data_IF_372965120292
#
_entry.id   IF_372965120292
#
_cell.length_a   1.000
_cell.length_b   1.000
_cell.length_c   1.000
_cell.angle_alpha   90.00
_cell.angle_beta   90.00
_cell.angle_gamma   90.00
#
_symmetry.space_group_name_H-M   'P 1'
#
loop_
_entity.id
_entity.type
_entity.pdbx_description
1 polymer ?
#
# COMPACT_ATOMS: atom_id res chain seq x y z
N UNK A 1 -12.56 -10.13 15.31
CA UNK A 1 -12.38 -10.48 16.76
C UNK A 1 -10.78 -11.23 16.65
N UNK A 2 -10.24 -11.00 17.51
CA UNK A 2 -8.96 -10.99 17.83
C UNK A 2 -8.57 -12.75 18.06
N UNK A 3 -7.53 -13.59 17.15
CA UNK A 3 -7.39 -15.19 17.90
C UNK A 3 -6.22 -15.05 19.00
N UNK A 4 -6.19 -13.72 18.85
CA UNK A 4 -4.98 -13.84 20.62
C UNK A 4 -5.87 -13.67 21.60
N UNK A 5 -5.93 -14.68 22.85
CA UNK A 5 -6.25 -14.42 24.53
C UNK A 5 -7.51 -15.54 24.51
N UNK A 6 -8.18 -16.01 25.72
CA UNK A 6 -8.77 -16.54 26.30
C UNK A 6 -10.84 -16.35 25.45
N UNK A 7 -10.56 -15.35 24.92
CA UNK A 7 -12.13 -14.12 24.65
C UNK A 7 -12.65 -15.06 23.47
N UNK A 8 -11.97 -15.60 22.31
CA UNK A 8 -12.20 -16.35 21.56
C UNK A 8 -12.71 -17.99 21.68
N UNK A 9 -11.77 -18.17 22.40
CA UNK A 9 -11.89 -19.54 22.91
C UNK A 9 -12.93 -19.84 24.09
N UNK A 10 -13.50 -18.99 24.65
CA UNK A 10 -14.67 -18.70 25.69
C UNK A 10 -16.13 -18.76 25.01
N UNK A 11 -15.89 -18.04 23.85
CA UNK A 11 -17.21 -17.74 22.75
C UNK A 11 -17.69 -18.88 21.72
N UNK A 12 -16.55 -19.56 21.36
CA UNK A 12 -16.72 -21.05 20.95
C UNK A 12 -17.32 -21.96 21.50
N UNK A 13 -16.34 -21.91 22.93
CA UNK A 13 -17.37 -22.88 24.00
C UNK A 13 -19.24 -22.87 24.40
N UNK A 14 -18.85 -21.68 24.20
CA UNK A 14 -20.49 -20.82 24.67
C UNK A 14 -21.30 -20.95 23.36
N UNK A 15 -20.89 -20.63 22.18
CA UNK A 15 -21.70 -20.59 21.22
C UNK A 15 -20.96 -21.50 20.24
N UNK A 16 -21.28 -23.14 19.89
CA UNK A 16 -20.37 -23.73 19.31
C UNK A 16 -20.87 -24.01 17.54
N UNK A 17 -22.00 -22.98 17.45
CA UNK A 17 -22.38 -22.93 15.95
C UNK A 17 -21.17 -21.46 15.13
N UNK A 18 -20.53 -20.89 16.53
CA UNK A 18 -19.62 -20.05 15.90
C UNK A 18 -18.46 -21.22 14.86
N UNK A 19 -17.67 -22.01 15.27
CA UNK A 19 -16.64 -22.97 14.48
C UNK A 19 -17.32 -23.85 13.32
N UNK A 20 -18.79 -24.35 13.86
CA UNK A 20 -19.11 -25.45 12.75
C UNK A 20 -20.25 -24.45 11.71
N UNK A 21 -20.47 -23.29 12.32
CA UNK A 21 -21.38 -23.00 11.03
C UNK A 21 -21.03 -21.66 9.79
N UNK A 22 -19.55 -21.32 10.61
CA UNK A 22 -18.51 -20.11 10.21
C UNK A 22 -17.72 -20.71 9.11
N UNK A 23 -16.91 -20.34 8.74
CA UNK A 23 -16.02 -20.19 8.13
C UNK A 23 -14.85 -19.09 8.68
N UNK A 24 -13.99 -19.28 9.07
CA UNK A 24 -12.96 -17.95 9.87
C UNK A 24 -11.51 -18.35 9.37
N UNK A 25 -11.35 -16.96 8.52
CA UNK A 25 -10.17 -15.94 8.31
C UNK A 25 -9.32 -15.48 9.10
N UNK A 26 -8.18 -15.88 9.52
CA UNK A 26 -7.36 -15.19 9.90
C UNK A 26 -5.96 -14.24 9.06
N UNK A 27 -6.31 -12.48 9.41
CA UNK A 27 -5.36 -11.96 8.83
C UNK A 27 -4.64 -11.95 9.80
N UNK A 28 -3.18 -12.43 9.40
CA UNK A 28 -1.64 -11.46 10.04
C UNK A 28 -1.44 -10.63 9.30
N UNK A 29 -0.52 -10.07 10.44
CA UNK A 29 0.59 -8.89 9.70
C UNK A 29 1.28 -9.64 9.03
N UNK A 30 1.46 -8.92 7.82
CA UNK A 30 2.51 -9.62 6.81
C UNK A 30 3.89 -9.43 7.28
N UNK A 31 4.92 -10.43 6.86
CA UNK A 31 6.65 -10.58 7.35
C UNK A 31 7.29 -9.55 6.39
N UNK A 32 7.99 -8.64 6.54
CA UNK A 32 8.97 -7.85 5.45
C UNK A 32 9.13 -8.17 4.32
N UNK A 33 9.80 -9.66 3.78
CA UNK A 33 10.01 -10.33 2.86
C UNK A 33 8.46 -10.11 2.12
N UNK A 34 7.40 -11.04 2.60
CA UNK A 34 6.03 -11.18 2.14
C UNK A 34 5.46 -9.59 1.62
N UNK A 35 5.66 -8.12 1.95
CA UNK A 35 5.43 -6.80 1.54
C UNK A 35 6.64 -6.24 0.68
N UNK A 36 7.92 -6.83 0.60
CA UNK A 36 9.00 -6.52 -0.60
C UNK A 36 8.30 -7.67 -1.80
N UNK A 37 8.39 -8.73 -1.88
CA UNK A 37 7.75 -9.42 -3.04
C UNK A 37 6.53 -9.39 -3.50
N UNK A 38 5.65 -8.44 -2.31
CA UNK A 38 4.29 -8.16 -3.20
C UNK A 38 4.52 -6.84 -3.98
N UNK A 39 5.38 -5.66 -3.25
CA UNK A 39 5.41 -4.73 -3.98
C UNK A 39 6.07 -4.70 -5.35
N UNK A 40 7.12 -5.41 -5.15
CA UNK A 40 7.65 -6.00 -6.33
C UNK A 40 7.28 -6.39 -7.04
N UNK A 41 6.30 -7.38 -7.25
CA UNK A 41 5.43 -8.12 -8.03
C UNK A 41 4.47 -7.09 -8.44
N UNK A 42 3.53 -6.15 -7.78
CA UNK A 42 3.27 -4.65 -8.66
C UNK A 42 3.90 -3.74 -9.26
N UNK A 43 4.90 -3.54 -8.79
CA UNK A 43 5.84 -2.57 -9.60
C UNK A 43 6.89 -2.95 -10.82
N UNK A 44 6.43 -4.61 -11.06
CA UNK A 44 7.50 -4.98 -12.41
C UNK A 44 7.06 -4.23 -13.35
N UNK A 45 5.65 -4.15 -13.19
CA UNK A 45 4.81 -3.50 -14.92
C UNK A 45 5.81 -2.05 -14.92
N UNK A 46 5.97 -1.24 -14.20
CA UNK A 46 6.27 0.21 -13.97
C UNK A 46 7.33 0.16 -14.34
N UNK A 47 6.93 1.42 -15.72
CA UNK A 47 7.97 2.06 -16.19
C UNK A 47 8.89 2.92 -15.40
N UNK A 48 10.18 2.79 -15.10
CA UNK A 48 11.19 4.03 -14.49
C UNK A 48 11.67 3.79 -14.83
N UNK A 49 12.45 5.06 -14.71
CA UNK A 49 13.55 5.75 -16.27
C UNK A 49 14.98 5.57 -15.67
N UNK A 50 15.23 4.74 -14.19
CA UNK A 50 16.19 4.21 -14.11
C UNK A 50 15.79 2.65 -13.35
N UNK A 51 16.13 1.88 -13.20
CA UNK A 51 15.81 0.27 -13.01
C UNK A 51 16.58 0.50 -11.36
N UNK A 52 17.55 1.53 -11.27
CA UNK A 52 17.75 1.24 -9.89
C UNK A 52 16.84 2.02 -9.07
N UNK A 53 16.10 2.44 -9.44
CA UNK A 53 14.94 3.27 -8.38
C UNK A 53 14.21 2.23 -8.53
N UNK A 54 13.61 1.42 -8.80
CA UNK A 54 12.80 0.23 -8.53
C UNK A 54 12.96 -0.12 -6.58
N UNK A 55 14.05 -0.44 -6.93
CA UNK A 55 14.53 -1.09 -5.12
C UNK A 55 14.08 -0.38 -4.04
N UNK A 56 14.68 1.05 -3.63
CA UNK A 56 14.32 2.27 -3.32
C UNK A 56 12.82 2.38 -2.98
N UNK A 57 12.32 2.33 -4.37
CA UNK A 57 10.39 2.65 -3.97
C UNK A 57 10.35 1.51 -3.57
N UNK A 58 10.45 0.15 -3.81
CA UNK A 58 9.76 -0.70 -2.86
C UNK A 58 10.29 -0.85 -1.79
N UNK A 59 11.18 -0.23 -1.45
CA UNK A 59 11.88 -0.08 0.47
C UNK A 59 11.11 1.03 1.17
N UNK A 60 10.90 1.76 0.65
CA UNK A 60 10.17 3.27 1.08
C UNK A 60 8.58 2.51 1.20
N UNK A 61 7.67 2.21 0.07
CA UNK A 61 6.47 1.39 0.19
C UNK A 61 6.16 0.22 1.89
N UNK A 62 7.17 -0.67 1.96
CA UNK A 62 7.18 -1.41 2.75
C UNK A 62 7.37 -0.50 3.97
N UNK A 63 8.76 0.74 3.89
CA UNK A 63 8.69 1.20 5.64
C UNK A 63 7.63 2.42 5.89
N UNK A 64 6.56 2.64 4.75
CA UNK A 64 5.34 3.92 5.03
C UNK A 64 4.19 2.79 5.44
N UNK A 65 4.37 1.54 5.27
CA UNK A 65 3.09 0.45 5.80
C UNK A 65 3.89 0.06 6.86
N UNK A 66 4.78 -0.38 7.15
CA UNK A 66 5.59 -0.63 8.82
C UNK A 66 5.17 0.45 9.49
N UNK A 67 5.46 1.97 9.35
CA UNK A 67 5.28 3.06 10.19
C UNK A 67 3.73 3.09 10.30
N UNK A 68 2.98 2.86 9.41
CA UNK A 68 1.38 2.93 10.11
C UNK A 68 1.34 2.06 11.13
N UNK A 69 1.82 0.98 11.34
CA UNK A 69 1.98 -0.29 12.71
C UNK A 69 1.76 0.49 13.78
N UNK A 70 3.20 1.16 13.06
CA UNK A 70 3.75 1.37 14.67
C UNK A 70 2.62 2.69 15.67
N UNK A 71 2.61 3.62 14.15
CA UNK A 71 1.26 4.89 14.63
C UNK A 71 0.16 4.41 14.68
N UNK A 72 -0.05 3.33 15.00
CA UNK A 72 -1.38 2.82 14.91
C UNK A 72 -1.65 2.19 16.54
N UNK A 73 -0.52 1.75 16.90
CA UNK A 73 -0.32 1.47 18.07
C UNK A 73 -0.15 2.82 19.20
N UNK A 74 0.54 3.65 18.74
CA UNK A 74 0.28 5.24 19.45
C UNK A 74 -1.11 5.93 19.50
N UNK A 75 -1.58 5.51 18.38
CA UNK A 75 -3.33 6.11 18.02
C UNK A 75 -4.13 5.41 19.37
N UNK A 76 -3.69 4.11 19.08
CA UNK A 76 -4.79 3.66 20.57
C UNK A 76 -4.19 3.66 21.95
N UNK A 77 -3.13 4.11 22.08
CA UNK A 77 -2.72 4.76 23.13
C UNK A 77 -3.61 5.88 24.17
N UNK A 78 -2.99 6.72 23.13
CA UNK A 78 -3.44 8.32 22.93
C UNK A 78 -5.34 8.35 23.15
N UNK A 79 -5.48 7.91 22.33
CA UNK A 79 -7.34 8.10 21.89
C UNK A 79 -7.95 6.37 22.54
N UNK A 80 -7.51 5.71 23.02
CA UNK A 80 -8.41 4.85 23.05
C UNK A 80 -8.99 4.04 22.16
N UNK A 81 -8.69 4.34 20.71
CA UNK A 81 -9.67 3.68 19.63
C UNK A 81 -8.62 2.90 18.95
N UNK A 82 -9.00 1.81 18.39
CA UNK A 82 -7.97 0.87 17.85
C UNK A 82 -8.41 0.89 16.46
N UNK A 83 -7.40 0.65 15.69
CA UNK A 83 -7.15 0.96 14.19
C UNK A 83 -6.30 -0.06 13.61
N UNK A 84 -6.71 -0.92 13.29
CA UNK A 84 -6.54 -2.08 12.37
C UNK A 84 -5.94 -2.09 11.17
N UNK A 85 -4.79 -2.18 10.72
CA UNK A 85 -3.69 -1.81 9.62
C UNK A 85 -3.95 -3.91 8.89
N UNK A 86 -4.27 -3.50 8.04
CA UNK A 86 -4.79 -4.81 7.25
C UNK A 86 -3.89 -5.00 5.89
N UNK A 87 -3.78 -6.07 5.72
CA UNK A 87 -3.15 -6.34 4.04
C UNK A 87 -3.66 -5.35 2.81
N UNK A 88 -5.00 -5.68 2.87
CA UNK A 88 -5.89 -4.96 2.04
C UNK A 88 -5.18 -3.70 2.10
N UNK A 89 -5.52 -2.58 2.76
CA UNK A 89 -4.92 -1.32 2.90
C UNK A 89 -3.16 -0.76 2.23
N UNK A 90 -2.21 -2.24 1.99
CA UNK A 90 -1.17 -2.03 1.49
C UNK A 90 -1.25 -2.34 -0.13
N UNK A 91 -2.04 -3.09 -0.35
CA UNK A 91 -3.02 -3.22 -1.56
C UNK A 91 -3.26 -2.23 -2.38
N UNK A 92 -3.87 -1.80 -1.37
CA UNK A 92 -4.80 -0.23 -1.49
C UNK A 92 -3.82 0.95 -2.03
N UNK A 93 -2.99 0.76 -1.18
CA UNK A 93 -1.70 2.20 -1.56
C UNK A 93 -0.70 1.22 -2.71
N UNK A 94 -0.42 0.28 -2.61
CA UNK A 94 0.53 0.19 -3.89
C UNK A 94 -0.35 0.71 -5.56
N UNK A 95 -1.52 -0.01 -5.22
CA UNK A 95 -2.55 0.88 -6.83
C UNK A 95 -2.85 2.11 -6.82
N UNK A 96 -2.87 3.22 -5.08
CA UNK A 96 -3.10 4.26 -5.31
C UNK A 96 -1.81 5.04 -5.90
N UNK A 97 -0.71 4.62 -5.89
CA UNK A 97 0.67 4.69 -5.63
C UNK A 97 0.77 4.86 -7.39
N UNK A 98 0.74 3.46 -7.56
CA UNK A 98 0.50 3.22 -9.62
C UNK A 98 -0.24 4.59 -10.20
N UNK A 99 -1.49 4.47 -9.51
CA UNK A 99 -2.65 5.87 -10.59
C UNK A 99 -1.76 6.81 -10.46
N UNK A 100 -1.36 7.48 -8.81
CA UNK A 100 -1.10 8.66 -9.32
C UNK A 100 0.32 8.81 -9.94
N UNK A 101 0.93 8.02 -9.67
CA UNK A 101 2.60 7.71 -10.73
C UNK A 101 1.76 8.09 -12.04
N UNK A 102 0.91 7.61 -12.51
CA UNK A 102 0.50 7.36 -14.11
C UNK A 102 0.12 9.04 -14.60
N UNK A 103 -1.16 9.54 -13.57
CA UNK A 103 -1.47 10.62 -13.97
C UNK A 103 -0.16 11.52 -13.63
N UNK A 104 0.84 11.98 -12.87
CA UNK A 104 1.74 12.95 -12.90
C UNK A 104 2.47 12.59 -14.11
N UNK A 105 3.28 11.58 -14.66
CA UNK A 105 3.77 11.29 -15.52
C UNK A 105 2.73 11.79 -17.18
N UNK A 106 1.71 11.09 -17.16
CA UNK A 106 0.84 12.56 -18.27
C UNK A 106 0.82 13.47 -17.84
N UNK A 107 0.51 14.38 -17.14
CA UNK A 107 1.19 15.63 -16.60
C UNK A 107 2.37 16.23 -16.99
N UNK A 108 2.87 15.48 -16.61
CA UNK A 108 4.79 15.90 -17.42
C UNK A 108 5.01 16.02 -18.44
N UNK A 109 4.06 14.61 -18.72
CA UNK A 109 4.56 14.52 -21.08
C UNK A 109 3.24 15.94 -21.51
N UNK A 110 2.70 16.05 -21.48
CA UNK A 110 1.73 17.20 -21.55
C UNK A 110 2.53 18.68 -21.80
N UNK A 111 2.86 18.79 -20.72
CA UNK A 111 4.07 20.24 -20.19
C UNK A 111 4.87 20.04 -21.38
N UNK A 112 5.28 18.83 -21.02
CA UNK A 112 6.68 19.20 -22.10
C UNK A 112 7.16 19.09 -23.18
N UNK A 113 5.58 18.50 -23.95
CA UNK A 113 4.96 18.78 -25.71
C UNK A 113 4.69 19.92 -25.76
N UNK A 114 3.89 20.50 -24.49
CA UNK A 114 3.56 21.95 -24.76
C UNK A 114 4.44 22.92 -24.66
N UNK A 115 5.85 22.86 -24.34
CA UNK A 115 7.43 23.91 -24.29
C UNK A 115 7.71 23.58 -25.57
N UNK A 116 8.07 22.73 -25.73
CA UNK A 116 8.61 22.07 -27.01
C UNK A 116 7.51 22.22 -28.02
N UNK A 117 6.63 22.11 -27.90
CA UNK A 117 5.82 22.98 -28.92
C UNK A 117 5.94 24.56 -29.70
N UNK A 118 5.61 24.77 -28.20
CA UNK A 118 6.07 26.64 -28.19
C UNK A 118 7.34 26.74 -28.83
N UNK A 119 8.37 25.93 -28.37
CA UNK A 119 10.06 26.41 -28.74
C UNK A 119 9.90 25.94 -30.15
N UNK A 120 9.96 25.06 -30.61
CA UNK A 120 9.53 24.83 -32.23
C UNK A 120 9.05 26.25 -33.03
N UNK A 121 7.64 26.79 -32.24
CA UNK A 121 6.92 27.53 -33.10
C UNK A 121 7.98 29.04 -33.01
N UNK A 122 8.80 29.29 -32.21
CA UNK A 122 9.70 30.61 -31.71
C UNK A 122 11.20 30.38 -32.63
N UNK A 123 11.37 29.31 -32.81
CA UNK A 123 12.60 28.97 -33.73
C UNK A 123 12.30 29.06 -35.00
N UNK A 124 10.70 28.71 -35.81
CA UNK A 124 10.21 28.82 -37.32
C UNK A 124 9.93 30.49 -37.09
N UNK A 125 10.03 31.15 -36.09
CA UNK A 125 9.21 32.54 -36.43
C UNK A 125 10.61 33.76 -36.14
N UNK A 126 11.92 33.10 -35.70
CA UNK A 126 12.93 33.83 -35.92
C UNK A 126 13.85 33.21 -37.42
#
# INVERSE_FOLDING_TARGET
MSPAGDTLRIRCRNFPGLVSSTSIDWFFTWPREALEAVATHFLQYEQFDEEEQRAPVTDHIVMVHSSVGAYSKKFEEQLKRKTFVTPKFYLDFIRSYRKLLGTKRTRSDQLVRRLEGGLMTLIKAA
#
